data_IF_735602575752
#
_entry.id   IF_735602575752
#
_cell.length_a   1.000
_cell.length_b   1.000
_cell.length_c   1.000
_cell.angle_alpha   90.00
_cell.angle_beta   90.00
_cell.angle_gamma   90.00
#
_symmetry.space_group_name_H-M   'P 1'
#
loop_
_entity.id
_entity.type
_entity.pdbx_description
1 polymer ?
#
# COMPACT_ATOMS: atom_id res chain seq x y z
N UNK A 1 -21.37 7.78 9.92
CA UNK A 1 -20.09 7.75 9.92
C UNK A 1 -19.39 8.55 11.19
N UNK A 2 -18.52 7.70 11.72
CA UNK A 2 -17.93 7.89 13.16
C UNK A 2 -16.43 7.51 12.60
N UNK A 3 -15.35 7.91 13.69
CA UNK A 3 -14.06 8.05 13.42
C UNK A 3 -13.30 6.82 14.49
N UNK A 4 -14.48 6.56 15.42
CA UNK A 4 -14.31 5.99 16.73
C UNK A 4 -13.85 4.46 16.37
N UNK A 5 -14.25 3.70 15.93
CA UNK A 5 -13.38 2.71 15.07
C UNK A 5 -12.26 2.39 14.65
N UNK A 6 -11.53 3.62 14.19
CA UNK A 6 -10.37 3.96 13.69
C UNK A 6 -9.28 4.23 15.20
N UNK A 7 -10.38 5.49 16.20
CA UNK A 7 -9.43 5.75 17.06
C UNK A 7 -9.44 4.46 18.27
N UNK A 8 -10.11 3.83 18.27
CA UNK A 8 -9.89 2.66 19.19
C UNK A 8 -9.22 1.37 18.46
N UNK A 9 -8.65 1.63 17.10
CA UNK A 9 -8.00 0.32 16.49
C UNK A 9 -6.45 0.32 17.34
N UNK A 10 -5.67 -0.85 16.78
CA UNK A 10 -4.30 -0.86 17.69
C UNK A 10 -3.70 -0.08 16.84
N UNK A 11 -2.36 0.25 17.43
CA UNK A 11 -1.51 1.58 17.04
C UNK A 11 -1.15 1.03 15.26
N UNK A 12 -0.92 0.16 15.45
CA UNK A 12 -0.54 -0.88 13.77
C UNK A 12 -1.54 -0.90 13.01
N UNK A 13 -3.00 -0.68 13.05
CA UNK A 13 -3.95 -0.40 12.38
C UNK A 13 -4.17 1.05 12.08
N UNK A 14 -3.50 1.96 12.76
CA UNK A 14 -3.73 3.80 13.24
C UNK A 14 -2.48 3.77 12.11
N UNK A 15 -0.93 3.36 12.43
CA UNK A 15 -0.01 3.59 11.51
C UNK A 15 -0.41 3.30 10.20
N UNK A 16 -0.89 1.93 9.86
CA UNK A 16 -1.16 1.37 8.56
C UNK A 16 -1.92 2.50 7.82
N UNK A 17 -2.99 3.02 8.36
CA UNK A 17 -3.90 3.88 8.12
C UNK A 17 -3.35 5.48 7.52
N UNK A 18 -2.53 5.54 8.72
CA UNK A 18 -1.94 6.98 8.06
C UNK A 18 -0.71 7.30 7.06
N UNK A 19 0.17 5.70 6.76
CA UNK A 19 0.97 5.43 5.43
C UNK A 19 0.42 5.44 4.75
N UNK A 20 -1.18 4.34 4.27
CA UNK A 20 -1.32 4.21 3.20
C UNK A 20 -2.27 5.18 2.80
N UNK A 21 -2.75 6.16 3.11
CA UNK A 21 -3.64 7.23 2.78
C UNK A 21 -2.59 7.98 1.58
N UNK A 22 -1.90 8.95 2.40
CA UNK A 22 -0.82 9.49 1.61
C UNK A 22 -0.23 8.42 0.26
N UNK A 23 0.03 7.47 0.46
CA UNK A 23 0.50 6.28 -0.36
C UNK A 23 -0.23 6.48 -1.82
N UNK A 24 -2.16 6.51 -1.30
CA UNK A 24 -2.86 6.33 -2.27
C UNK A 24 -3.13 7.50 -3.04
N UNK A 25 -3.12 8.43 -2.47
CA UNK A 25 -3.22 9.77 -3.20
C UNK A 25 -1.84 10.34 -3.88
N UNK A 26 -0.54 10.19 -3.19
CA UNK A 26 0.46 10.41 -4.19
C UNK A 26 0.88 9.28 -4.79
N UNK A 27 0.45 7.96 -5.49
CA UNK A 27 0.56 6.96 -6.25
C UNK A 27 -0.59 7.26 -6.99
N UNK A 28 -1.63 7.99 -7.07
CA UNK A 28 -2.66 8.55 -7.82
C UNK A 28 -2.30 9.98 -9.03
N UNK A 29 -1.79 10.42 -8.46
CA UNK A 29 -0.53 11.75 -9.09
C UNK A 29 0.34 11.37 -9.70
N UNK A 30 1.93 10.17 -9.10
CA UNK A 30 2.28 9.74 -9.92
C UNK A 30 2.16 9.02 -11.35
N UNK A 31 1.02 8.12 -11.21
CA UNK A 31 0.55 7.91 -12.14
C UNK A 31 -0.10 8.95 -13.33
N UNK A 32 -0.82 9.69 -12.96
CA UNK A 32 -1.55 11.17 -13.89
C UNK A 32 -0.18 11.91 -14.47
N UNK A 33 0.88 12.08 -13.05
CA UNK A 33 1.72 13.10 -14.22
C UNK A 33 2.78 12.91 -15.25
N UNK A 34 2.96 13.89 -15.73
CA UNK A 34 4.46 13.09 -16.51
C UNK A 34 5.72 12.25 -15.45
N UNK A 35 6.09 11.50 -16.39
CA UNK A 35 6.74 10.78 -15.78
C UNK A 35 8.10 11.04 -16.45
N UNK A 36 9.32 10.42 -15.10
CA UNK A 36 10.85 10.68 -15.30
C UNK A 36 11.53 11.46 -14.91
N UNK A 37 10.29 13.16 -14.41
CA UNK A 37 10.89 14.44 -14.09
C UNK A 37 11.38 14.26 -12.67
N UNK A 38 12.35 14.75 -12.44
CA UNK A 38 13.02 15.01 -10.86
C UNK A 38 12.10 15.09 -9.92
N UNK A 39 11.17 15.40 -9.88
CA UNK A 39 9.25 15.76 -9.09
C UNK A 39 9.41 13.95 -9.17
N UNK A 40 9.10 13.21 -10.57
CA UNK A 40 8.40 12.15 -10.44
C UNK A 40 9.44 11.10 -9.58
N UNK A 41 10.82 11.12 -9.50
CA UNK A 41 11.86 10.47 -8.99
C UNK A 41 11.69 10.55 -7.62
N UNK A 42 11.42 12.23 -7.19
CA UNK A 42 11.76 12.28 -5.48
C UNK A 42 10.29 11.52 -5.06
N UNK A 43 9.45 11.88 -5.70
CA UNK A 43 8.12 11.72 -5.27
C UNK A 43 7.74 10.17 -5.38
N UNK A 44 8.25 9.03 -6.49
CA UNK A 44 8.07 7.70 -6.49
C UNK A 44 8.96 7.00 -5.09
N UNK A 45 10.30 7.83 -4.90
CA UNK A 45 11.23 7.43 -3.20
C UNK A 45 9.91 7.47 -2.51
N UNK A 46 9.39 8.35 -2.57
CA UNK A 46 8.36 9.01 -1.02
C UNK A 46 7.48 8.07 -1.01
N UNK A 47 6.53 7.75 -2.65
CA UNK A 47 5.76 6.83 -2.70
C UNK A 47 6.11 5.40 -2.14
N UNK A 48 7.57 4.80 -2.40
CA UNK A 48 7.74 3.48 -2.33
C UNK A 48 8.33 3.18 -0.62
N UNK A 49 8.80 4.16 -0.29
CA UNK A 49 9.20 3.87 1.34
C UNK A 49 7.55 4.24 2.13
N UNK A 50 6.37 4.77 1.83
CA UNK A 50 5.05 4.56 2.21
C UNK A 50 4.15 3.58 1.67
N UNK A 51 4.72 2.72 0.49
CA UNK A 51 4.24 1.12 0.38
C UNK A 51 4.94 0.18 1.39
N UNK A 52 6.25 0.57 1.38
CA UNK A 52 7.01 -0.43 2.14
C UNK A 52 6.42 -0.52 3.84
N UNK A 53 6.43 1.00 4.03
CA UNK A 53 5.79 1.00 5.22
C UNK A 53 4.77 0.39 6.13
N UNK A 54 3.91 0.74 4.94
CA UNK A 54 2.27 0.12 5.08
C UNK A 54 2.53 -1.50 4.81
N UNK A 55 2.83 -1.90 4.44
CA UNK A 55 3.02 -3.36 3.87
C UNK A 55 3.50 -4.34 5.46
N UNK A 56 5.02 -2.94 5.61
CA UNK A 56 5.25 -4.13 6.79
C UNK A 56 4.62 -4.21 8.32
N UNK A 57 3.46 -2.28 7.93
CA UNK A 57 2.81 -2.73 9.21
C UNK A 57 1.86 -3.73 9.39
N UNK A 58 1.25 -4.30 8.35
CA UNK A 58 -0.03 -5.32 8.05
C UNK A 58 0.68 -6.50 9.11
N UNK A 59 1.81 -6.59 9.08
CA UNK A 59 2.24 -8.33 9.63
C UNK A 59 2.01 -8.36 11.23
N UNK A 60 1.61 -6.99 11.96
CA UNK A 60 1.03 -7.09 12.77
C UNK A 60 -0.44 -6.41 13.47
N UNK A 61 -1.09 -6.70 12.02
CA UNK A 61 -2.87 -6.39 12.03
C UNK A 61 -2.98 -7.90 11.74
N UNK A 62 -3.49 -8.61 12.67
CA UNK A 62 -4.41 -9.77 12.81
C UNK A 62 -5.79 -9.96 12.92
N UNK A 63 -6.26 -9.72 11.86
CA UNK A 63 -7.93 -10.02 12.00
C UNK A 63 -8.28 -10.93 10.86
N UNK A 64 -7.80 -11.40 9.58
CA UNK A 64 -8.22 -13.05 9.18
C UNK A 64 -7.82 -14.05 9.83
N UNK A 65 -7.86 -14.82 10.70
CA UNK A 65 -7.07 -15.97 11.48
C UNK A 65 -7.32 -17.33 10.54
N UNK A 66 -7.47 -16.97 9.03
CA UNK A 66 -7.30 -18.24 8.24
C UNK A 66 -5.87 -19.67 8.18
N UNK A 67 -4.46 -18.86 8.67
CA UNK A 67 -3.55 -20.04 8.93
C UNK A 67 -2.98 -19.82 9.66
N UNK A 68 -3.08 -20.15 10.99
CA UNK A 68 -1.47 -19.55 12.35
C UNK A 68 -1.94 -17.97 12.19
N UNK A 69 -2.80 -17.42 12.00
CA UNK A 69 -2.89 -15.84 12.42
C UNK A 69 -2.45 -15.12 10.95
N UNK A 70 -2.13 -15.49 10.00
CA UNK A 70 -1.92 -15.16 8.43
C UNK A 70 -2.95 -15.27 7.62
N UNK A 71 -3.13 -14.23 6.97
CA UNK A 71 -4.52 -13.92 5.90
C UNK A 71 -3.50 -13.92 4.29
N UNK A 72 -4.52 -13.81 3.41
CA UNK A 72 -3.82 -13.39 2.01
C UNK A 72 -3.53 -11.90 1.83
N UNK A 73 -4.04 -10.77 2.78
CA UNK A 73 -3.15 -10.00 3.04
C UNK A 73 -2.24 -9.68 2.87
N UNK A 74 -1.46 -10.83 4.07
CA UNK A 74 0.03 -10.91 4.36
C UNK A 74 0.96 -11.15 3.47
N UNK A 75 0.42 -12.27 1.84
CA UNK A 75 1.22 -12.13 1.13
C UNK A 75 1.26 -11.21 0.04
N UNK A 76 -0.08 -10.17 -0.09
CA UNK A 76 -0.14 -9.09 -1.16
C UNK A 76 1.00 -8.25 -0.55
N UNK A 77 1.33 -8.00 0.94
CA UNK A 77 1.89 -6.83 1.80
C UNK A 77 3.85 -7.72 1.29
N UNK A 78 3.65 -8.92 1.82
CA UNK A 78 4.85 -9.65 1.24
C UNK A 78 5.22 -9.26 -0.17
N UNK A 79 4.34 -9.68 -1.26
CA UNK A 79 4.47 -8.92 -2.52
C UNK A 79 4.94 -7.82 -2.64
N UNK A 80 3.89 -6.68 -2.02
CA UNK A 80 4.75 -5.55 -2.17
C UNK A 80 5.88 -4.81 -1.80
N UNK A 81 6.75 -5.60 -0.53
CA UNK A 81 8.00 -5.26 -0.24
C UNK A 81 8.99 -5.92 -1.31
N UNK A 82 8.83 -7.23 -1.54
CA UNK A 82 9.59 -7.64 -2.31
C UNK A 82 9.59 -7.34 -3.90
N UNK A 83 8.36 -6.77 -4.21
CA UNK A 83 8.69 -5.86 -5.80
C UNK A 83 9.09 -4.62 -5.65
N UNK A 84 9.18 -3.94 -4.43
CA UNK A 84 10.09 -2.20 -4.30
C UNK A 84 11.22 -2.49 -4.94
N UNK A 85 11.95 -3.60 -4.39
CA UNK A 85 13.29 -4.14 -4.97
C UNK A 85 13.35 -3.57 -6.49
N UNK A 86 13.40 -4.59 -7.25
CA UNK A 86 12.94 -4.88 -8.76
C UNK A 86 12.45 -4.00 -9.55
N UNK A 87 11.48 -3.15 -8.68
CA UNK A 87 10.85 -1.82 -9.10
C UNK A 87 11.97 -0.42 -9.31
N UNK A 88 13.10 -0.37 -8.65
CA UNK A 88 14.00 0.77 -8.30
C UNK A 88 14.99 -0.16 -9.55
N UNK A 89 15.41 -1.35 -9.41
CA UNK A 89 16.58 -1.69 -9.98
C UNK A 89 16.25 -1.61 -11.49
N UNK A 90 15.08 -2.12 -11.92
CA UNK A 90 14.35 -1.53 -13.19
C UNK A 90 14.38 -0.24 -13.59
N UNK A 91 13.92 0.76 -12.49
CA UNK A 91 14.36 1.91 -13.19
C UNK A 91 15.97 2.33 -13.00
N UNK A 92 16.99 1.73 -12.56
CA UNK A 92 18.07 2.71 -12.42
C UNK A 92 18.72 2.02 -13.23
N UNK A 93 18.44 0.66 -14.08
CA UNK A 93 18.61 0.27 -15.47
C UNK A 93 18.09 0.32 -16.93
N UNK A 94 17.33 1.66 -16.68
CA UNK A 94 16.30 2.25 -17.88
C UNK A 94 15.23 1.72 -18.40
N UNK A 95 15.19 -0.10 -17.95
CA UNK A 95 13.75 -0.74 -18.29
C UNK A 95 12.59 -0.10 -17.51
N UNK A 96 11.84 0.83 -18.43
CA UNK A 96 11.06 1.67 -17.90
C UNK A 96 9.55 0.40 -18.01
N UNK A 97 9.60 -0.38 -18.60
CA UNK A 97 8.73 -1.34 -18.59
C UNK A 97 8.14 -1.88 -17.25
N UNK A 98 9.17 -2.55 -17.03
CA UNK A 98 9.37 -3.69 -15.47
C UNK A 98 8.98 -2.95 -14.84
N UNK A 99 9.80 -1.20 -14.20
CA UNK A 99 9.12 -0.87 -13.52
C UNK A 99 7.83 0.14 -13.47
N UNK A 100 7.46 0.29 -14.50
CA UNK A 100 5.56 0.61 -14.84
C UNK A 100 4.82 -0.50 -14.55
N UNK A 101 5.48 -1.69 -14.67
CA UNK A 101 4.84 -2.97 -14.52
C UNK A 101 4.41 -3.50 -12.89
N UNK A 102 5.86 -3.04 -12.37
CA UNK A 102 5.97 -3.36 -10.55
C UNK A 102 5.14 -2.05 -10.05
N UNK A 103 5.28 -1.34 -10.23
CA UNK A 103 4.38 -0.26 -9.62
C UNK A 103 3.09 0.34 -9.76
N UNK A 104 2.47 0.01 -11.16
CA UNK A 104 1.14 -0.33 -11.48
C UNK A 104 0.41 -1.86 -10.73
N UNK A 105 1.28 -2.73 -10.29
CA UNK A 105 0.69 -4.50 -9.67
C UNK A 105 0.99 -3.39 -8.55
N UNK A 106 1.85 -2.89 -7.55
CA UNK A 106 1.81 -2.37 -6.18
C UNK A 106 0.88 -1.62 -6.16
N UNK A 107 0.31 -0.29 -6.64
CA UNK A 107 -0.44 0.20 -6.71
C UNK A 107 -2.02 -0.06 -7.11
N UNK A 108 -2.50 -1.10 -7.82
CA UNK A 108 -3.57 -1.31 -8.22
C UNK A 108 -4.05 -2.86 -7.17
N UNK A 109 -2.91 -3.73 -6.93
CA UNK A 109 -3.10 -4.30 -5.85
C UNK A 109 -3.28 -4.25 -4.79
N UNK A 110 -2.01 -3.77 -4.04
CA UNK A 110 -2.01 -3.10 -2.94
C UNK A 110 -2.66 -1.63 -2.37
N UNK A 111 -3.18 -0.99 -3.09
CA UNK A 111 -3.62 0.15 -2.58
C UNK A 111 -4.95 -0.01 -3.09
N UNK A 112 -5.55 -0.22 -4.63
CA UNK A 112 -7.06 -0.15 -4.80
C UNK A 112 -7.82 -1.90 -4.10
N UNK A 113 -7.37 -2.93 -4.78
CA UNK A 113 -7.72 -3.89 -4.26
C UNK A 113 -8.04 -4.23 -2.82
N UNK A 114 -6.84 -4.26 -2.05
CA UNK A 114 -6.66 -4.22 -0.53
C UNK A 114 -7.57 -3.01 0.18
N UNK A 115 -7.76 -2.02 -0.14
CA UNK A 115 -8.53 -0.88 -0.16
C UNK A 115 -10.12 -1.27 -0.23
N UNK A 116 -10.18 -1.39 -1.21
CA UNK A 116 -11.98 -2.06 -1.09
C UNK A 116 -12.31 -3.08 0.05
N UNK A 117 -11.27 -4.18 -0.27
CA UNK A 117 -11.56 -5.37 0.99
C UNK A 117 -11.12 -4.49 2.55
N UNK A 118 -11.28 -3.60 2.52
CA UNK A 118 -11.04 -3.19 4.12
C UNK A 118 -13.09 -2.53 4.22
N UNK A 119 -13.21 -2.28 3.27
CA UNK A 119 -14.84 -2.00 3.12
C UNK A 119 -16.01 -2.54 3.19
N UNK A 120 -15.25 -3.82 3.86
CA UNK A 120 -16.89 -4.65 4.13
C UNK A 120 -16.80 -4.43 5.55
N UNK A 121 -18.04 -4.63 5.73
CA UNK A 121 -19.21 -4.01 7.12
C UNK A 121 -18.37 -4.80 8.51
N UNK A 122 -17.52 -5.67 8.73
CA UNK A 122 -16.68 -6.22 9.34
C UNK A 122 -15.82 -6.10 9.89
N UNK A 123 -15.41 -5.00 9.23
CA UNK A 123 -13.55 -4.45 9.42
C UNK A 123 -13.50 -3.28 9.85
N UNK A 124 -12.74 -2.36 10.63
CA UNK A 124 -12.39 -1.23 10.94
C UNK A 124 -12.95 -0.14 9.93
N UNK A 125 -12.47 0.11 8.51
CA UNK A 125 -12.72 0.93 7.46
C UNK A 125 -14.42 0.81 6.90
N UNK A 126 -15.19 -0.29 7.10
CA UNK A 126 -16.55 -0.44 6.55
C UNK A 126 -16.81 0.03 7.60
N UNK A 127 -16.56 -0.18 9.36
CA UNK A 127 -17.49 0.40 10.03
C UNK A 127 -17.81 1.80 10.21
N UNK A 128 -17.13 2.15 9.59
CA UNK A 128 -16.92 3.87 9.73
C UNK A 128 -17.74 4.68 8.52
N UNK A 129 -18.27 3.53 7.63
CA UNK A 129 -19.22 3.85 6.65
C UNK A 129 -20.62 3.54 7.03
#
# INVERSE_FOLDING_TARGET
>A
MTFEPLANASFAVQFHVATVLPAAVLGAVLLARPKGTPAHRLLGKIWLFLMVATSFSTFFIHGINTFHGFSPIHLLSLYVILASVPAVMAARRGNIRAHRGQVAGMYFGGIVVAGLFTLVPHRVMGAMI
#
